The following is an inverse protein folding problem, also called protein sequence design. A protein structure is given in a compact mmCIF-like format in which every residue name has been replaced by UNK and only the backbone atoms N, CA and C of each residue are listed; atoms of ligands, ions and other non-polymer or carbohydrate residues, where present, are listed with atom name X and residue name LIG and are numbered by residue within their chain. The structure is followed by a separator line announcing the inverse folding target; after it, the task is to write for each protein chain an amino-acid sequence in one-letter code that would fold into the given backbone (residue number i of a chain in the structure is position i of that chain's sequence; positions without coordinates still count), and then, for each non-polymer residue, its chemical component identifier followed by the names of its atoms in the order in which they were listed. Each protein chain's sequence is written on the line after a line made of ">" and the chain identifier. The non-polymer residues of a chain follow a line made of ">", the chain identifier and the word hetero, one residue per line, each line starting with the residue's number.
data_IF_371275509187
#
_entry.id   IF_371275509187
#
_cell.length_a   1.000
_cell.length_b   1.000
_cell.length_c   1.000
_cell.angle_alpha   90.00
_cell.angle_beta   90.00
_cell.angle_gamma   90.00
#
_symmetry.space_group_name_H-M   'P 1'
#
loop_
_entity.id
_entity.type
_entity.pdbx_description
1 polymer ?
#
# COMPACT_ATOMS: atom_id res chain seq x y z
N UNK A 1 4.30 -12.82 -2.50
CA UNK A 1 4.56 -12.67 -3.71
C UNK A 1 4.61 -11.12 -4.13
N UNK A 2 3.38 -10.15 -3.61
CA UNK A 2 3.15 -8.91 -4.03
C UNK A 2 4.32 -8.01 -3.48
N UNK A 3 4.52 -8.16 -2.11
CA UNK A 3 5.71 -7.02 -1.25
C UNK A 3 7.34 -7.26 -2.37
N UNK A 4 7.71 -8.57 -2.80
CA UNK A 4 8.78 -8.61 -3.30
C UNK A 4 8.73 -7.98 -4.66
N UNK A 5 7.52 -7.58 -5.48
CA UNK A 5 7.67 -7.31 -6.36
C UNK A 5 7.56 -5.57 -5.89
N UNK A 6 7.21 -4.85 -5.28
CA UNK A 6 7.02 -3.97 -5.03
C UNK A 6 8.42 -3.04 -4.63
N UNK A 7 9.12 -4.54 -3.74
CA UNK A 7 10.42 -3.68 -3.86
C UNK A 7 11.63 -3.96 -4.85
N UNK A 8 11.33 -4.68 -5.53
CA UNK A 8 11.82 -5.13 -7.10
C UNK A 8 11.45 -3.64 -8.13
N UNK A 9 10.39 -2.97 -7.71
CA UNK A 9 10.47 -1.66 -8.32
C UNK A 9 10.25 -0.43 -7.69
N UNK A 10 11.21 -0.52 -6.76
CA UNK A 10 11.47 0.80 -5.87
C UNK A 10 10.59 1.13 -5.12
N UNK A 11 9.18 0.69 -4.93
CA UNK A 11 8.08 1.07 -3.65
C UNK A 11 8.22 0.20 -2.47
N UNK A 12 8.75 0.63 -1.28
CA UNK A 12 8.42 0.31 -0.01
C UNK A 12 7.77 -1.01 -0.02
N UNK A 13 8.00 -2.26 0.68
CA UNK A 13 6.91 -3.39 1.17
C UNK A 13 5.68 -2.81 2.22
N UNK A 14 6.21 -1.93 2.56
CA UNK A 14 5.30 -1.26 3.88
C UNK A 14 3.89 -0.31 3.57
N UNK A 15 4.15 -0.53 1.86
CA UNK A 15 2.78 0.15 1.37
C UNK A 15 1.85 -1.19 1.44
N UNK A 16 2.13 -2.28 1.45
CA UNK A 16 1.03 -3.39 1.42
C UNK A 16 0.97 -3.67 3.18
N UNK A 17 -0.25 -3.39 3.54
CA UNK A 17 -0.63 -4.12 5.23
C UNK A 17 -1.51 -4.83 5.01
N UNK A 18 -2.03 -5.88 5.57
CA UNK A 18 -2.93 -7.06 5.78
C UNK A 18 -3.54 -7.22 7.19
N UNK A 19 -4.40 -7.04 7.55
CA UNK A 19 -5.19 -7.05 8.64
C UNK A 19 -6.12 -8.23 8.23
N UNK A 20 -6.83 -9.07 9.67
CA UNK A 20 -7.64 -10.11 9.38
C UNK A 20 -8.49 -9.12 10.45
N UNK A 21 -9.77 -9.26 9.94
CA UNK A 21 -11.42 -8.52 11.24
C UNK A 21 -12.24 -9.90 10.74
N UNK A 22 -12.83 -9.90 11.92
CA UNK A 22 -14.68 -10.69 11.63
C UNK A 22 -15.48 -9.62 11.35
N UNK A 23 -16.59 -9.72 10.79
CA UNK A 23 -17.72 -8.91 10.23
C UNK A 23 -18.31 -7.91 11.56
N UNK A 24 -17.74 -8.68 12.94
CA UNK A 24 -18.12 -8.39 14.08
C UNK A 24 -17.58 -7.38 15.02
N UNK A 25 -16.28 -7.48 14.62
CA UNK A 25 -14.98 -7.15 15.00
C UNK A 25 -14.73 -5.22 14.41
N UNK A 26 -16.13 -4.73 14.65
CA UNK A 26 -16.32 -3.15 14.10
C UNK A 26 -15.27 -2.22 14.23
N UNK A 27 -14.11 -2.35 16.05
CA UNK A 27 -13.13 -1.80 16.59
C UNK A 27 -11.95 -2.09 15.99
N UNK A 28 -11.67 -3.18 15.87
CA UNK A 28 -10.54 -3.93 14.99
C UNK A 28 -10.22 -3.48 13.75
N UNK A 29 -11.90 -3.38 12.98
CA UNK A 29 -11.43 -2.54 11.66
C UNK A 29 -10.91 -1.36 11.64
N UNK A 30 -11.72 -0.35 12.68
CA UNK A 30 -11.75 0.84 12.58
C UNK A 30 -9.71 1.21 13.20
N UNK A 31 -9.41 0.59 13.54
CA UNK A 31 -7.87 0.54 14.09
C UNK A 31 -6.94 0.22 13.03
N UNK A 32 -7.38 -1.15 12.54
CA UNK A 32 -6.54 -1.35 11.20
C UNK A 32 -6.37 -0.30 10.35
N UNK A 33 -7.49 0.17 10.20
CA UNK A 33 -7.49 1.23 8.73
C UNK A 33 -7.03 2.54 9.02
N UNK A 34 -7.07 3.07 10.84
CA UNK A 34 -5.81 4.05 10.89
C UNK A 34 -4.60 3.83 11.36
N UNK A 35 -4.14 2.44 11.53
CA UNK A 35 -2.71 2.15 11.82
C UNK A 35 -2.31 1.98 10.12
N UNK A 36 -2.99 1.18 9.09
CA UNK A 36 -2.99 1.42 8.05
C UNK A 36 -2.17 3.09 7.38
N UNK A 37 -2.94 4.02 7.27
CA UNK A 37 -2.96 5.48 6.98
C UNK A 37 -1.94 5.82 7.74
N UNK A 38 -1.56 5.68 8.89
CA UNK A 38 -0.37 6.35 9.94
C UNK A 38 0.23 5.68 8.86
N UNK A 39 0.50 4.26 8.32
CA UNK A 39 1.91 4.12 7.96
C UNK A 39 2.14 4.36 6.24
N UNK A 40 0.80 4.48 6.07
CA UNK A 40 1.02 5.23 4.70
C UNK A 40 1.48 7.09 4.47
N UNK A 41 1.33 7.63 5.42
CA UNK A 41 1.18 8.70 5.18
C UNK A 41 2.79 9.30 6.22
N UNK A 42 3.22 8.13 6.45
CA UNK A 42 4.94 8.15 6.75
C UNK A 42 6.22 7.75 5.85
N UNK A 43 5.33 7.53 4.80
CA UNK A 43 6.03 6.50 3.78
C UNK A 43 6.19 7.72 2.46
N UNK A 44 7.06 7.69 2.38
CA UNK A 44 7.89 9.05 0.80
C UNK A 44 6.95 8.74 -0.44
N UNK A 45 6.35 9.85 -0.79
CA UNK A 45 5.25 9.71 -1.83
C UNK A 45 5.48 8.77 -3.05
N UNK A 46 4.44 7.99 -3.60
CA UNK A 46 4.68 7.25 -4.77
C UNK A 46 5.56 8.17 -5.62
N UNK A 47 6.13 7.46 -6.70
CA UNK A 47 6.60 8.27 -7.56
C UNK A 47 5.42 8.59 -8.60
N UNK A 48 5.36 9.80 -9.15
CA UNK A 48 4.28 10.05 -9.86
C UNK A 48 4.69 9.55 -11.52
N UNK A 49 3.47 9.16 -11.93
CA UNK A 49 3.29 8.64 -13.34
C UNK A 49 3.71 9.28 -14.13
N UNK A 50 5.28 9.65 -14.67
CA UNK A 50 5.82 10.07 -15.69
C UNK A 50 5.32 9.44 -16.65
N UNK A 51 4.44 9.82 -17.62
CA UNK A 51 3.86 9.74 -19.43
C UNK A 51 4.88 8.35 -19.17
N UNK A 52 4.09 6.91 -19.10
CA UNK A 52 4.23 5.85 -19.82
C UNK A 52 4.07 6.64 -21.78
N UNK A 53 4.81 6.70 -21.97
CA UNK A 53 4.68 6.46 -23.52
C UNK A 53 4.26 5.37 -24.36
N UNK A 54 2.91 6.12 -24.92
CA UNK A 54 2.36 5.38 -26.05
C UNK A 54 3.23 4.79 -26.98
N UNK A 55 4.50 4.15 -27.05
CA UNK A 55 5.11 3.62 -27.92
C UNK A 55 5.15 1.94 -28.56
N UNK A 56 4.41 1.47 -27.44
CA UNK A 56 4.05 -0.10 -27.72
C UNK A 56 2.28 -0.39 -28.00
N UNK A 57 1.79 0.52 -28.41
CA UNK A 57 0.31 0.21 -29.23
C UNK A 57 0.40 0.21 -29.93
#
# INVERSE_FOLDING_TARGET
>A
MLRKILKHIGISEDRVQQYFCSAAEVENFVQSVEDISKIIHKLPPLPKKTEMNESYM
#
